data_IF_500782177914
#
_entry.id   IF_500782177914
#
_cell.length_a   1.000
_cell.length_b   1.000
_cell.length_c   1.000
_cell.angle_alpha   90.00
_cell.angle_beta   90.00
_cell.angle_gamma   90.00
#
_symmetry.space_group_name_H-M   'P 1'
#
loop_
_entity.id
_entity.type
_entity.pdbx_description
1 polymer ?
#
# COMPACT_ATOMS: atom_id res chain seq x y z
N UNK A 1 5.92 16.34 -22.50
CA UNK A 1 4.51 16.40 -22.31
C UNK A 1 3.90 14.90 -21.19
N UNK A 2 4.20 13.52 -21.74
CA UNK A 2 4.12 12.44 -21.61
C UNK A 2 4.50 12.23 -20.19
N UNK A 3 5.28 12.15 -20.01
CA UNK A 3 5.95 12.58 -18.50
C UNK A 3 5.44 13.05 -17.52
N UNK A 4 4.88 14.25 -17.56
CA UNK A 4 4.51 15.36 -16.99
C UNK A 4 3.07 14.54 -16.05
N UNK A 5 2.05 13.65 -17.35
CA UNK A 5 0.74 12.78 -16.77
C UNK A 5 0.82 11.76 -16.12
N UNK A 6 1.95 11.20 -16.26
CA UNK A 6 2.79 9.63 -16.09
C UNK A 6 2.61 10.13 -14.43
N UNK A 7 3.36 11.15 -14.25
CA UNK A 7 3.98 11.80 -12.74
C UNK A 7 2.52 12.25 -11.79
N UNK A 8 1.47 13.16 -12.51
CA UNK A 8 0.30 13.17 -11.86
C UNK A 8 -0.43 12.28 -11.77
N UNK A 9 -0.38 10.52 -12.14
CA UNK A 9 -1.63 10.09 -12.47
C UNK A 9 -0.62 9.02 -10.79
N UNK A 10 0.53 8.66 -11.31
CA UNK A 10 1.19 8.67 -9.95
C UNK A 10 0.97 8.86 -8.81
N UNK A 11 1.52 10.09 -8.50
CA UNK A 11 0.79 11.42 -7.80
C UNK A 11 -0.70 11.12 -6.74
N UNK A 12 -1.14 11.45 -7.49
CA UNK A 12 -2.99 10.76 -7.37
C UNK A 12 -3.21 9.97 -7.02
N UNK A 13 -2.63 8.22 -7.15
CA UNK A 13 -2.65 6.81 -6.60
C UNK A 13 -2.04 7.15 -5.30
N UNK A 14 -0.55 7.61 -5.06
CA UNK A 14 0.18 7.69 -3.90
C UNK A 14 -0.86 8.23 -2.77
N UNK A 15 -1.28 9.57 -3.21
CA UNK A 15 -2.03 10.01 -2.14
C UNK A 15 -3.21 9.62 -1.62
N UNK A 16 -4.08 8.84 -2.23
CA UNK A 16 -5.14 7.69 -2.42
C UNK A 16 -4.84 7.23 -1.64
N UNK A 17 -3.61 6.20 -1.63
CA UNK A 17 -3.13 5.24 -0.60
C UNK A 17 -2.69 5.62 0.93
N UNK A 18 -2.09 7.03 0.56
CA UNK A 18 -1.88 7.70 1.87
C UNK A 18 -3.31 7.86 2.47
N UNK A 19 -4.41 8.06 2.34
CA UNK A 19 -5.58 8.38 2.78
C UNK A 19 -6.24 7.09 3.23
N UNK A 20 -6.09 6.13 2.72
CA UNK A 20 -7.06 5.04 3.15
C UNK A 20 -5.91 4.51 3.46
N UNK A 21 -4.55 4.72 3.91
CA UNK A 21 -3.59 4.21 5.20
C UNK A 21 -4.17 4.74 6.78
N UNK A 22 -4.49 6.13 6.60
CA UNK A 22 -4.66 6.92 7.73
C UNK A 22 -6.39 6.63 7.92
N UNK A 23 -7.11 6.08 6.64
CA UNK A 23 -8.05 5.45 7.36
C UNK A 23 -7.99 3.57 7.90
N UNK A 24 -6.90 3.31 7.88
CA UNK A 24 -7.19 1.77 7.81
C UNK A 24 -7.05 2.25 9.94
N UNK A 25 -5.71 3.22 10.02
CA UNK A 25 -5.36 3.88 11.57
C UNK A 25 -6.13 3.80 12.07
N UNK A 26 -7.23 5.02 11.51
CA UNK A 26 -8.18 5.46 12.49
C UNK A 26 -9.48 4.30 12.94
N UNK A 27 -9.56 3.08 11.96
CA UNK A 27 -10.48 2.04 12.25
C UNK A 27 -9.67 0.90 12.63
N UNK A 28 -8.70 1.14 13.35
CA UNK A 28 -8.22 -0.17 14.05
C UNK A 28 -8.80 -1.03 15.04
N UNK A 29 -9.07 -1.88 14.81
CA UNK A 29 -9.52 -3.29 15.69
C UNK A 29 -9.30 -2.97 16.97
N UNK A 30 -10.06 -2.16 18.40
CA UNK A 30 -9.96 -2.70 19.39
C UNK A 30 -10.34 -3.43 20.38
N UNK A 31 -9.94 -4.44 20.85
CA UNK A 31 -10.46 -6.04 21.27
C UNK A 31 -11.29 -4.93 22.39
N UNK A 32 -12.51 -5.25 22.69
CA UNK A 32 -13.74 -4.95 23.67
C UNK A 32 -13.52 -6.11 24.58
N UNK A 33 -12.98 -6.12 26.00
CA UNK A 33 -13.06 -7.12 27.17
C UNK A 33 -14.35 -6.91 27.60
N UNK A 34 -14.80 -8.66 27.21
CA UNK A 34 -15.89 -8.54 28.04
C UNK A 34 -15.92 -9.94 29.49
N UNK A 35 -16.80 -9.12 30.49
CA UNK A 35 -15.91 -9.53 31.88
C UNK A 35 -17.06 -11.20 32.10
N UNK A 36 -18.16 -11.38 31.37
CA UNK A 36 -18.54 -12.09 32.21
C UNK A 36 -19.28 -13.46 30.88
N UNK A 37 -19.09 -14.21 30.11
CA UNK A 37 -20.06 -15.17 29.31
C UNK A 37 -20.85 -15.67 30.20
N UNK A 38 -21.77 -16.51 29.81
CA UNK A 38 -23.12 -17.67 30.39
C UNK A 38 -21.86 -18.79 30.59
N UNK A 39 -20.73 -19.02 31.13
CA UNK A 39 -19.94 -19.87 31.55
C UNK A 39 -18.73 -19.30 32.67
N UNK A 40 -19.24 -17.97 33.16
CA UNK A 40 -18.10 -17.35 34.15
C UNK A 40 -16.56 -17.25 33.53
N UNK A 41 -16.39 -17.38 32.03
CA UNK A 41 -14.81 -16.91 31.28
C UNK A 41 -14.95 -15.49 30.38
N UNK A 42 -13.91 -14.97 30.88
CA UNK A 42 -13.67 -13.53 30.17
C UNK A 42 -13.22 -14.30 28.83
N UNK A 43 -13.94 -12.95 27.56
CA UNK A 43 -13.36 -13.20 26.49
C UNK A 43 -12.95 -12.00 25.51
N UNK A 44 -12.37 -11.84 24.58
CA UNK A 44 -12.43 -10.81 24.06
C UNK A 44 -13.11 -10.41 22.54
N UNK A 45 -14.29 -9.65 22.48
CA UNK A 45 -14.72 -9.41 21.13
C UNK A 45 -14.13 -8.21 20.37
N UNK A 46 -13.31 -8.57 19.24
CA UNK A 46 -12.79 -7.74 18.16
C UNK A 46 -14.05 -7.53 17.40
N UNK A 47 -14.29 -6.21 17.17
CA UNK A 47 -15.34 -5.49 15.58
C UNK A 47 -15.14 -5.97 14.28
N UNK A 48 -15.63 -5.80 13.57
CA UNK A 48 -15.29 -6.12 12.08
C UNK A 48 -13.91 -5.30 11.57
N UNK A 49 -13.20 -6.13 10.86
CA UNK A 49 -11.92 -5.86 10.58
C UNK A 49 -11.89 -5.26 9.36
N UNK A 50 -12.69 -3.68 9.44
CA UNK A 50 -12.49 -2.75 8.11
C UNK A 50 -11.67 -2.10 7.67
N UNK A 51 -10.46 -2.06 9.03
CA UNK A 51 -9.38 -1.39 9.21
C UNK A 51 -8.20 -2.34 7.78
N UNK A 52 -8.48 -3.71 7.76
CA UNK A 52 -7.76 -4.80 6.81
C UNK A 52 -8.30 -4.07 5.36
N UNK A 53 -9.67 -3.78 5.35
CA UNK A 53 -10.15 -3.34 3.70
C UNK A 53 -9.56 -2.31 3.44
N UNK A 54 -8.84 -0.97 4.54
CA UNK A 54 -8.60 -0.31 4.12
C UNK A 54 -6.75 -0.53 3.57
N UNK A 55 -6.52 -1.41 4.30
CA UNK A 55 -5.20 -1.57 4.17
C UNK A 55 -4.73 -2.15 2.84
N UNK A 56 -5.67 -3.20 2.33
CA UNK A 56 -5.43 -4.31 1.34
C UNK A 56 -5.80 -2.76 -0.19
N UNK A 57 -6.59 -1.89 0.26
CA UNK A 57 -7.02 -1.13 -1.43
C UNK A 57 -5.98 -0.22 -1.04
N UNK A 58 -5.37 0.54 -0.25
CA UNK A 58 -3.74 1.41 0.13
C UNK A 58 -2.66 0.72 -0.77
N UNK A 59 -2.61 -0.52 -0.25
CA UNK A 59 -1.18 -1.27 -0.53
C UNK A 59 -1.58 -1.89 -2.64
N UNK A 60 -2.79 -2.07 -2.88
CA UNK A 60 -3.28 -2.31 -4.31
C UNK A 60 -2.55 -1.02 -4.79
N UNK A 61 -3.30 -0.19 -4.43
CA UNK A 61 -3.13 1.47 -5.37
C UNK A 61 -1.86 1.93 -5.85
N UNK A 62 -1.22 1.52 -4.42
CA UNK A 62 0.64 1.92 -4.19
C UNK A 62 1.15 0.91 -5.37
N UNK A 63 0.73 -0.65 -5.53
CA UNK A 63 1.37 -1.44 -6.40
C UNK A 63 0.72 -1.23 -7.86
N UNK A 64 -0.25 -0.63 -8.25
CA UNK A 64 -1.07 -0.27 -9.15
C UNK A 64 -0.15 1.42 -9.24
N UNK A 65 0.52 2.23 -8.87
CA UNK A 65 1.44 3.10 -8.93
C UNK A 65 2.80 3.01 -9.66
N UNK A 66 3.59 2.12 -8.76
CA UNK A 66 4.27 1.18 -9.33
C UNK A 66 4.67 0.18 -10.51
N UNK A 67 3.48 -0.46 -10.92
CA UNK A 67 3.33 -0.98 -12.15
C UNK A 67 3.29 -0.06 -13.52
N UNK A 68 2.54 1.10 -13.08
CA UNK A 68 2.42 2.28 -14.44
C UNK A 68 3.88 2.61 -14.48
N UNK A 69 4.79 3.16 -13.50
CA UNK A 69 5.83 3.57 -13.46
C UNK A 69 7.02 2.19 -14.63
N UNK A 70 6.78 0.95 -14.31
CA UNK A 70 7.50 0.19 -14.18
C UNK A 70 7.53 0.20 -16.10
N UNK A 71 6.10 -0.37 -16.23
CA UNK A 71 5.62 -0.62 -17.65
C UNK A 71 6.01 1.20 -18.78
N UNK A 72 5.76 2.23 -18.30
CA UNK A 72 6.13 3.22 -19.07
C UNK A 72 7.66 3.53 -18.89
N UNK A 73 8.42 3.13 -18.22
CA UNK A 73 9.77 3.27 -18.48
C UNK A 73 10.13 1.79 -19.14
N UNK A 74 9.56 1.04 -19.30
CA UNK A 74 10.16 -0.29 -19.77
C UNK A 74 11.09 -0.68 -18.83
N UNK A 75 11.59 -0.77 -17.61
CA UNK A 75 12.11 -0.80 -16.42
C UNK A 75 11.62 -2.10 -15.91
N UNK A 76 11.96 -3.11 -15.47
CA UNK A 76 11.81 -4.48 -14.85
C UNK A 76 10.27 -5.55 -15.22
N UNK A 77 9.40 -5.19 -16.67
CA UNK A 77 8.18 -5.17 -17.57
C UNK A 77 8.86 -5.01 -18.74
N UNK A 78 9.14 -6.57 -19.17
CA UNK A 78 8.95 -6.27 -20.76
C UNK A 78 9.76 -5.49 -21.90
N UNK A 79 11.02 -4.59 -20.76
CA UNK A 79 12.16 -3.99 -21.43
C UNK A 79 13.48 -4.88 -21.53
N UNK A 80 14.44 -4.27 -21.56
CA UNK A 80 15.85 -4.63 -21.81
C UNK A 80 16.41 -5.26 -20.28
N UNK A 81 16.47 -6.09 -19.74
CA UNK A 81 17.47 -6.59 -18.28
C UNK A 81 18.03 -5.38 -18.29
N UNK A 82 18.11 -5.05 -16.47
CA UNK A 82 18.46 -3.81 -16.01
C UNK A 82 20.11 -4.00 -16.40
N UNK A 83 20.73 -2.95 -17.38
CA UNK A 83 22.37 -3.13 -17.22
C UNK A 83 22.63 -2.68 -16.14
N UNK A 84 23.37 -3.57 -15.30
CA UNK A 84 23.64 -2.80 -14.03
C UNK A 84 24.52 -1.33 -13.73
N UNK A 85 23.56 -0.42 -13.94
CA UNK A 85 24.14 1.03 -13.75
C UNK A 85 23.56 1.55 -12.30
N UNK A 86 24.85 1.82 -11.82
CA UNK A 86 24.50 2.46 -10.47
C UNK A 86 23.29 3.37 -9.84
N UNK A 87 22.56 4.34 -10.85
CA UNK A 87 22.09 4.74 -10.57
C UNK A 87 20.60 4.12 -10.57
N UNK A 88 20.07 3.00 -11.94
CA UNK A 88 19.32 2.61 -11.99
C UNK A 88 19.17 1.22 -11.03
N UNK A 89 19.74 1.09 -9.89
CA UNK A 89 19.61 -0.22 -9.21
C UNK A 89 19.19 1.13 -7.82
N UNK A 90 19.90 2.18 -7.59
CA UNK A 90 19.43 2.61 -6.79
C UNK A 90 17.81 3.06 -6.31
N UNK A 91 17.56 3.31 -7.50
CA UNK A 91 15.77 3.77 -8.23
C UNK A 91 15.48 2.42 -8.05
N UNK A 92 15.75 1.62 -7.90
CA UNK A 92 15.08 0.17 -7.80
C UNK A 92 15.27 0.00 -6.41
N UNK A 93 16.02 0.21 -5.07
CA UNK A 93 16.00 0.17 -4.08
C UNK A 93 14.97 1.19 -3.50
N UNK A 94 14.86 2.50 -3.60
CA UNK A 94 14.26 3.24 -3.08
C UNK A 94 13.07 2.84 -3.40
N UNK A 95 12.86 2.40 -4.77
CA UNK A 95 10.86 2.13 -5.22
C UNK A 95 9.98 0.98 -4.05
N UNK A 96 11.33 -0.04 -4.18
CA UNK A 96 10.83 -0.76 -2.81
C UNK A 96 10.70 -0.81 -1.31
N UNK A 97 11.78 0.14 -0.78
CA UNK A 97 12.37 0.65 0.50
C UNK A 97 11.28 2.11 0.75
N UNK A 98 10.22 2.92 -0.41
CA UNK A 98 9.50 3.62 -0.02
C UNK A 98 8.29 3.07 0.50
N UNK A 99 7.81 2.15 0.53
CA UNK A 99 7.09 1.89 1.70
C UNK A 99 7.17 1.63 3.26
#
# INVERSE_FOLDING_TARGET
MASIIILAVVFVLDVLAFVLAIGAEKRRNTAAYVNVDQNARPYCVYGSDAATGYGIGALVLLAAGQAMIMVATRCFCCGRALSPGRWRAFAGFCFITCW
#
